data_IF_732378633444
#
_entry.id   IF_732378633444
#
_cell.length_a   1.000
_cell.length_b   1.000
_cell.length_c   1.000
_cell.angle_alpha   90.00
_cell.angle_beta   90.00
_cell.angle_gamma   90.00
#
_symmetry.space_group_name_H-M   'P 1'
#
loop_
_entity.id
_entity.type
_entity.pdbx_description
1 polymer ?
#
# COMPACT_ATOMS: atom_id res chain seq x y z
N UNK A 1 18.84 -13.29 9.54
CA UNK A 1 18.51 -13.79 7.90
C UNK A 1 18.40 -12.68 7.00
N UNK A 2 18.05 -11.53 7.71
CA UNK A 2 17.23 -10.28 6.35
C UNK A 2 18.66 -9.51 5.78
N UNK A 3 19.41 -9.23 6.60
CA UNK A 3 20.26 -7.91 5.88
C UNK A 3 20.98 -8.60 4.33
N UNK A 4 20.97 -10.10 3.91
CA UNK A 4 21.74 -10.45 2.54
C UNK A 4 21.01 -9.70 1.28
N UNK A 5 19.43 -9.63 1.97
CA UNK A 5 18.54 -9.50 0.45
C UNK A 5 18.52 -7.81 -0.23
N UNK A 6 19.09 -6.87 0.82
CA UNK A 6 19.15 -5.83 -0.06
C UNK A 6 20.50 -5.32 -0.39
N UNK A 7 21.42 -5.47 -0.50
CA UNK A 7 22.95 -6.08 -0.68
C UNK A 7 23.20 -6.11 -2.18
N UNK A 8 22.50 -5.34 -2.93
CA UNK A 8 23.11 -5.46 -4.77
C UNK A 8 21.83 -4.83 -5.11
N UNK A 9 20.87 -4.14 -4.18
CA UNK A 9 19.64 -3.69 -5.08
C UNK A 9 20.13 -2.49 -5.83
N UNK A 10 19.51 -1.72 -6.87
CA UNK A 10 19.67 -0.73 -7.57
C UNK A 10 18.44 0.02 -7.28
N UNK A 11 18.70 1.39 -6.24
CA UNK A 11 18.01 1.84 -5.95
C UNK A 11 16.88 2.75 -6.53
N UNK A 12 18.25 2.97 -7.92
CA UNK A 12 16.99 3.70 -8.81
C UNK A 12 15.70 3.07 -9.63
N UNK A 13 15.89 1.54 -9.41
CA UNK A 13 14.48 0.45 -9.19
C UNK A 13 13.47 0.71 -8.57
N UNK A 14 13.73 0.97 -7.47
CA UNK A 14 12.86 0.96 -5.98
C UNK A 14 11.92 2.43 -6.24
N UNK A 15 10.81 2.62 -5.95
CA UNK A 15 9.99 3.22 -5.17
C UNK A 15 10.55 4.08 -4.06
N UNK A 16 10.87 5.41 -4.53
CA UNK A 16 10.95 6.60 -3.42
C UNK A 16 9.52 6.35 -2.73
N UNK A 17 8.51 6.53 -2.98
CA UNK A 17 7.02 6.95 -2.52
C UNK A 17 6.31 5.53 -2.51
N UNK A 18 5.70 5.72 -1.19
CA UNK A 18 4.46 4.79 -1.20
C UNK A 18 3.55 5.05 -0.66
N UNK A 19 1.73 5.05 -1.50
CA UNK A 19 0.46 5.47 -1.48
C UNK A 19 0.04 3.98 -1.00
N UNK A 20 0.45 4.09 1.08
CA UNK A 20 -0.25 3.08 1.32
C UNK A 20 -1.38 2.72 2.18
N UNK A 21 -2.44 3.67 2.22
CA UNK A 21 -3.35 3.65 2.62
C UNK A 21 -4.40 5.44 2.78
N UNK A 22 -5.57 4.51 3.19
CA UNK A 22 -6.35 3.79 3.45
C UNK A 22 -7.29 3.65 1.76
N UNK A 23 -7.89 2.61 2.27
CA UNK A 23 -8.64 2.03 0.59
C UNK A 23 -9.75 2.71 0.80
N UNK A 24 -10.30 3.62 -0.12
CA UNK A 24 -11.54 4.00 0.15
C UNK A 24 -11.61 5.67 0.77
N UNK A 25 -10.10 6.01 0.42
CA UNK A 25 -9.97 7.55 1.03
C UNK A 25 -8.92 8.24 -0.20
N UNK A 26 -9.32 7.93 -1.27
CA UNK A 26 -8.97 8.68 -2.61
C UNK A 26 -7.70 8.40 -3.29
N UNK A 27 -6.63 7.10 -2.51
CA UNK A 27 -5.18 6.44 -3.05
C UNK A 27 -5.77 6.62 -4.41
N UNK A 28 -6.53 6.09 -5.18
CA UNK A 28 -7.08 5.56 -6.77
C UNK A 28 -6.80 7.48 -7.31
N UNK A 29 -7.24 8.22 -7.06
CA UNK A 29 -7.17 9.94 -7.74
C UNK A 29 -6.04 10.33 -7.48
N UNK A 30 -5.28 10.29 -6.44
CA UNK A 30 -3.42 10.51 -5.74
C UNK A 30 -2.75 10.01 -6.98
N UNK A 31 -3.21 8.64 -7.31
CA UNK A 31 -2.57 7.80 -7.59
C UNK A 31 -2.12 8.47 -9.40
N UNK A 32 -3.73 8.44 -9.98
CA UNK A 32 -3.99 9.05 -11.35
C UNK A 32 -3.34 10.36 -11.51
N UNK A 33 -3.46 11.40 -10.56
CA UNK A 33 -2.81 12.68 -10.73
C UNK A 33 -1.22 12.62 -10.47
N UNK A 34 -0.55 11.99 -9.56
CA UNK A 34 1.12 11.66 -9.59
C UNK A 34 1.62 11.25 -11.18
N UNK A 35 0.95 10.40 -11.07
CA UNK A 35 0.89 9.52 -12.78
C UNK A 35 1.17 10.28 -13.99
N UNK A 36 0.54 11.32 -13.81
CA UNK A 36 0.15 12.12 -15.16
C UNK A 36 1.00 13.23 -15.01
N UNK A 37 2.38 13.43 -13.88
CA UNK A 37 3.53 14.41 -14.12
C UNK A 37 4.72 13.35 -14.69
N UNK A 38 5.72 14.59 -15.49
CA UNK A 38 6.62 14.08 -16.46
C UNK A 38 7.67 13.56 -15.66
N UNK A 39 8.05 13.76 -14.79
CA UNK A 39 9.00 13.51 -13.78
C UNK A 39 8.60 12.31 -12.76
N UNK A 40 7.54 11.77 -12.84
CA UNK A 40 6.91 11.08 -11.79
C UNK A 40 6.87 9.55 -12.84
N UNK A 41 7.42 8.42 -12.26
CA UNK A 41 7.00 6.93 -12.71
C UNK A 41 5.82 6.44 -11.58
N UNK A 42 4.77 6.12 -11.71
CA UNK A 42 3.69 5.09 -11.23
C UNK A 42 4.14 3.46 -11.65
N UNK A 43 4.11 3.05 -10.66
CA UNK A 43 4.22 1.15 -11.30
C UNK A 43 3.24 1.06 -12.13
N UNK A 44 3.02 0.21 -12.84
CA UNK A 44 2.03 0.06 -13.94
C UNK A 44 0.43 -0.71 -13.35
N UNK A 45 0.78 -1.75 -12.52
CA UNK A 45 0.15 -2.09 -11.97
C UNK A 45 0.02 -1.50 -10.27
N UNK A 46 -1.32 -0.84 -10.47
CA UNK A 46 -1.97 -0.34 -9.01
C UNK A 46 -2.56 -1.52 -8.58
N UNK A 47 -2.12 -1.36 -7.13
CA UNK A 47 -2.79 -2.55 -5.75
C UNK A 47 -1.43 -3.52 -6.10
N UNK A 48 -0.03 -3.67 -6.43
CA UNK A 48 0.88 -4.37 -6.45
C UNK A 48 0.52 -5.74 -5.19
N UNK A 49 0.36 -5.39 -4.08
CA UNK A 49 -0.22 -6.42 -2.57
C UNK A 49 1.04 -7.04 -2.39
N UNK A 50 2.54 -6.87 -3.09
CA UNK A 50 3.48 -7.33 -3.11
C UNK A 50 4.01 -7.64 -1.55
N UNK A 51 4.07 -6.53 -0.51
CA UNK A 51 4.21 -7.35 0.75
C UNK A 51 3.26 -7.20 1.43
N UNK A 52 2.07 -7.76 1.22
CA UNK A 52 0.69 -7.99 1.96
C UNK A 52 0.99 -9.44 3.30
N UNK A 53 0.72 -9.28 3.91
CA UNK A 53 0.65 -10.35 4.96
C UNK A 53 0.46 -11.57 4.58
N UNK A 54 -0.45 -11.72 3.93
CA UNK A 54 -0.50 -13.02 3.00
C UNK A 54 -0.80 -13.11 1.64
N UNK A 55 -0.36 -14.91 0.81
CA UNK A 55 -0.54 -14.87 -0.16
C UNK A 55 -2.42 -14.64 -0.84
N UNK A 56 -3.18 -13.85 -1.74
CA UNK A 56 -3.99 -13.57 -2.40
C UNK A 56 -4.40 -13.88 -3.74
N UNK A 57 -5.07 -13.73 -3.73
CA UNK A 57 -5.57 -13.71 -5.55
C UNK A 57 -5.40 -12.37 -6.03
N UNK A 58 -4.62 -11.20 -5.35
CA UNK A 58 -4.56 -10.01 -6.52
C UNK A 58 -2.79 -10.19 -6.35
N UNK A 59 -1.86 -11.00 -6.14
CA UNK A 59 -0.50 -10.85 -5.48
C UNK A 59 -0.06 -12.25 -5.63
N UNK A 60 -0.94 -13.21 -5.80
CA UNK A 60 -0.35 -14.46 -6.46
C UNK A 60 0.51 -15.25 -7.20
N UNK A 61 0.87 -13.92 -8.56
CA UNK A 61 1.88 -14.13 -9.30
C UNK A 61 3.03 -13.33 -9.24
N UNK A 62 3.04 -12.24 -7.81
CA UNK A 62 4.47 -11.70 -7.21
C UNK A 62 4.08 -11.37 -5.71
N UNK A 63 4.44 -11.62 -5.13
CA UNK A 63 4.58 -11.13 -3.74
C UNK A 63 6.27 -11.56 -3.02
N UNK A 64 6.12 -10.91 -1.66
CA UNK A 64 7.34 -11.41 -0.97
C UNK A 64 7.32 -12.87 -0.29
N UNK A 65 6.35 -13.52 -0.33
CA UNK A 65 6.14 -14.99 0.14
C UNK A 65 7.23 -16.01 -0.38
N UNK A 66 6.87 -16.11 -1.86
CA UNK A 66 6.97 -16.88 -3.03
C UNK A 66 7.71 -16.30 -3.71
N UNK A 67 8.25 -15.17 -4.05
CA UNK A 67 9.36 -14.36 -5.23
C UNK A 67 10.13 -13.54 -4.26
N UNK A 68 11.27 -13.57 -4.71
CA UNK A 68 12.46 -12.46 -4.57
C UNK A 68 11.77 -10.96 -4.83
N UNK A 69 13.15 -10.14 -4.48
CA UNK A 69 12.79 -8.64 -4.66
C UNK A 69 12.80 -8.43 -6.15
N UNK A 70 13.33 -8.95 -7.20
CA UNK A 70 13.37 -8.35 -8.34
C UNK A 70 12.15 -8.79 -9.12
N UNK A 71 11.37 -9.51 -8.66
CA UNK A 71 9.40 -9.33 -9.01
C UNK A 71 8.53 -7.90 -8.52
N UNK A 72 9.61 -7.76 -7.74
CA UNK A 72 9.11 -6.00 -7.22
C UNK A 72 9.90 -4.99 -7.87
N UNK A 73 11.06 -5.07 -8.13
CA UNK A 73 12.31 -4.66 -9.09
C UNK A 73 11.32 -4.41 -10.79
N UNK A 74 10.50 -4.98 -11.19
CA UNK A 74 10.07 -5.40 -12.58
C UNK A 74 9.01 -4.28 -12.45
N UNK A 75 8.06 -4.11 -11.51
CA UNK A 75 6.92 -3.04 -11.39
C UNK A 75 7.60 -1.99 -11.60
N UNK A 76 8.87 -1.43 -11.50
CA UNK A 76 9.79 -0.38 -11.91
C UNK A 76 10.87 0.05 -13.13
N UNK A 77 10.65 -0.79 -14.02
CA UNK A 77 11.14 -0.89 -15.29
C UNK A 77 10.40 -0.23 -15.86
N UNK A 78 11.66 1.14 -16.81
CA UNK A 78 11.43 2.04 -17.32
C UNK A 78 11.30 3.36 -16.54
N UNK A 79 11.46 3.24 -14.89
CA UNK A 79 11.41 3.97 -14.38
C UNK A 79 12.72 5.02 -13.84
N UNK A 80 14.08 4.34 -14.29
CA UNK A 80 15.06 4.82 -13.82
C UNK A 80 15.69 6.20 -13.57
N UNK A 81 15.22 6.85 -14.85
CA UNK A 81 15.04 8.37 -14.86
C UNK A 81 13.99 9.10 -14.34
N UNK A 82 13.08 8.83 -13.55
CA UNK A 82 12.30 9.50 -13.00
C UNK A 82 12.71 9.52 -12.00
N UNK A 83 12.68 11.13 -11.05
CA UNK A 83 12.93 11.71 -9.72
C UNK A 83 11.91 10.99 -8.57
N UNK A 84 10.86 10.46 -8.99
CA UNK A 84 9.79 9.99 -7.88
C UNK A 84 9.25 8.73 -8.86
N UNK A 85 9.32 7.49 -7.88
CA UNK A 85 9.09 6.41 -8.67
C UNK A 85 8.17 6.02 -7.48
N UNK A 86 6.88 5.32 -7.60
CA UNK A 86 5.93 5.05 -6.78
C UNK A 86 4.81 4.02 -7.07
N UNK A 87 4.61 3.33 -5.96
CA UNK A 87 3.13 2.55 -6.18
C UNK A 87 2.22 3.27 -5.09
N UNK A 88 1.28 2.40 -5.17
CA UNK A 88 0.07 2.48 -4.54
C UNK A 88 -0.80 1.61 -4.22
N UNK A 89 -0.47 0.96 -3.20
CA UNK A 89 -1.09 -0.35 -2.40
C UNK A 89 -1.67 0.23 -1.09
N UNK A 90 -3.09 0.51 -1.37
CA UNK A 90 -3.72 1.13 -0.28
C UNK A 90 -3.87 0.12 1.45
N UNK A 91 -3.97 -1.52 0.92
CA UNK A 91 -4.16 -2.03 1.83
C UNK A 91 -2.55 -2.25 2.43
N UNK A 92 -1.40 -1.55 2.48
CA UNK A 92 -0.47 -1.53 3.20
C UNK A 92 -0.51 -0.17 4.66
N UNK A 93 -1.61 0.30 4.79
CA UNK A 93 -1.80 0.55 6.26
C UNK A 93 -1.97 -0.32 7.49
N UNK A 94 -2.67 -1.41 6.80
CA UNK A 94 -2.76 -2.65 7.92
C UNK A 94 -1.62 -3.73 8.28
N UNK A 95 -0.88 -3.51 6.85
CA UNK A 95 -0.11 -4.77 6.66
C UNK A 95 1.49 -4.76 7.70
N UNK A 96 1.84 -6.31 8.50
CA UNK A 96 3.10 -5.80 8.95
C UNK A 96 3.60 -6.30 8.32
N UNK A 97 3.92 -6.97 7.28
CA UNK A 97 4.76 -7.37 6.27
C UNK A 97 5.37 -5.95 5.17
N UNK A 98 4.56 -5.42 4.85
CA UNK A 98 4.71 -4.60 4.20
C UNK A 98 5.45 -3.47 4.95
N UNK A 99 5.22 -3.26 6.73
CA UNK A 99 5.57 -2.00 7.22
C UNK A 99 7.40 -2.50 7.85
N UNK A 100 7.34 -3.73 8.17
CA UNK A 100 8.85 -4.72 8.63
C UNK A 100 9.85 -4.22 6.79
N UNK A 101 9.07 -5.09 5.94
CA UNK A 101 10.23 -3.92 4.86
C UNK A 101 10.67 -2.39 4.37
N UNK A 102 9.47 -2.22 4.49
CA UNK A 102 9.75 -0.97 4.06
C UNK A 102 10.49 -0.06 5.32
N UNK A 103 10.74 -0.24 6.51
CA UNK A 103 11.31 0.34 7.92
C UNK A 103 12.62 -0.24 7.62
N UNK A 104 12.99 -1.41 7.06
CA UNK A 104 14.14 -2.00 6.90
C UNK A 104 14.96 -1.64 5.88
N UNK A 105 14.44 -0.92 4.90
CA UNK A 105 15.51 -0.83 3.48
C UNK A 105 16.24 0.39 3.66
N UNK A 106 17.55 0.17 2.93
CA UNK A 106 18.35 1.34 3.26
C UNK A 106 18.49 2.20 2.76
N UNK A 107 17.49 3.15 1.59
CA UNK A 107 16.57 4.27 1.24
C UNK A 107 15.46 3.88 1.88
N UNK A 108 14.79 4.63 2.84
CA UNK A 108 13.44 4.13 3.33
C UNK A 108 12.42 5.48 2.14
N UNK A 109 11.37 4.78 1.97
CA UNK A 109 10.19 5.16 1.12
C UNK A 109 9.62 6.46 1.83
N UNK A 110 9.09 7.65 1.14
CA UNK A 110 7.83 8.25 1.78
C UNK A 110 6.82 7.82 1.47
N UNK A 111 6.43 7.58 2.90
CA UNK A 111 5.20 6.60 3.39
C UNK A 111 3.37 7.86 3.44
N UNK A 112 2.48 7.89 1.95
CA UNK A 112 1.91 8.45 1.94
C UNK A 112 0.12 7.81 2.96
N UNK A 113 -0.09 8.46 3.82
CA UNK A 113 -1.42 7.91 3.76
C UNK A 113 -2.63 9.16 3.97
N UNK A 114 -3.76 8.65 3.41
CA UNK A 114 -4.97 9.49 2.98
C UNK A 114 -6.07 9.24 3.99
N UNK A 115 -6.21 9.84 4.37
CA UNK A 115 -8.05 9.14 5.79
C UNK A 115 -9.01 10.18 5.09
N UNK A 116 -9.97 9.61 5.42
CA UNK A 116 -11.54 10.29 5.20
C UNK A 116 -12.15 9.82 6.47
N UNK A 117 -13.39 10.60 6.80
CA UNK A 117 -14.14 10.75 8.16
C UNK A 117 -14.48 8.91 7.71
N UNK A 118 -13.94 8.53 9.15
CA UNK A 118 -14.51 7.08 9.45
C UNK A 118 -15.67 6.56 8.88
N UNK A 119 -17.22 6.94 9.29
CA UNK A 119 -18.00 6.57 8.45
C UNK A 119 -18.41 6.85 7.32
N UNK A 120 -17.96 7.72 6.30
CA UNK A 120 -17.82 8.06 4.96
C UNK A 120 -16.89 6.67 3.83
N UNK A 121 -15.65 6.28 4.74
CA UNK A 121 -14.88 5.26 4.57
C UNK A 121 -15.48 4.34 4.54
N UNK A 122 -16.19 3.31 5.50
CA UNK A 122 -16.70 2.53 5.72
C UNK A 122 -18.01 2.42 4.84
N UNK A 123 -18.53 3.15 5.03
CA UNK A 123 -19.94 2.95 4.43
C UNK A 123 -19.28 3.30 2.67
N UNK A 124 -18.24 3.90 2.31
CA UNK A 124 -17.60 3.56 0.87
C UNK A 124 -17.09 2.32 0.62
N UNK A 125 -16.99 1.38 1.32
CA UNK A 125 -16.27 0.01 1.42
C UNK A 125 -16.93 -0.92 1.39
N UNK A 126 -18.34 -0.40 1.98
CA UNK A 126 -19.37 -1.54 1.75
C UNK A 126 -20.17 -1.38 0.65
N UNK A 127 -20.58 -0.18 0.06
CA UNK A 127 -21.37 -0.28 -1.05
C UNK A 127 -20.08 -1.31 -2.16
N UNK A 128 -19.09 -0.81 -2.26
CA UNK A 128 -17.80 -1.28 -3.17
C UNK A 128 -17.79 -3.47 -2.88
N UNK A 129 -17.99 -3.97 -1.85
CA UNK A 129 -18.29 -5.20 -1.35
C UNK A 129 -19.87 -5.06 -1.99
N UNK A 130 -20.89 -5.01 -1.13
CA UNK A 130 -22.41 -5.65 -1.95
C UNK A 130 -22.60 -4.84 -3.22
N UNK A 131 -22.22 -4.32 -3.77
CA UNK A 131 -22.84 -3.74 -5.00
C UNK A 131 -22.08 -3.97 -6.29
N UNK A 132 -20.71 -3.80 -6.09
CA UNK A 132 -19.33 -4.11 -7.05
C UNK A 132 -18.87 -4.70 -7.30
N UNK A 133 -18.62 -5.41 -6.22
CA UNK A 133 -17.71 -6.26 -6.21
C UNK A 133 -18.46 -7.77 -5.74
N UNK A 134 -19.50 -7.50 -5.24
CA UNK A 134 -20.78 -8.50 -4.77
C UNK A 134 -20.05 -9.70 -4.14
N UNK A 135 -19.28 -9.22 -3.18
CA UNK A 135 -18.45 -10.32 -1.82
C UNK A 135 -19.17 -10.35 -1.11
N UNK A 136 -20.18 -9.90 -0.60
CA UNK A 136 -20.71 -10.06 0.63
C UNK A 136 -22.40 -9.53 -0.01
N UNK A 137 -23.50 -10.51 0.74
CA UNK A 137 -24.29 -10.05 0.78
C UNK A 137 -25.69 -9.87 2.21
N UNK A 138 -25.09 -8.83 3.29
CA UNK A 138 -25.28 -8.76 4.57
C UNK A 138 -25.86 -6.49 4.22
N UNK A 139 -26.91 -6.33 5.56
CA UNK A 139 -26.88 -5.05 5.51
C UNK A 139 -25.63 -4.17 5.81
N UNK A 140 -25.85 -3.38 5.69
CA UNK A 140 -25.20 -2.11 6.80
C UNK A 140 -25.06 -2.15 7.93
N UNK A 141 -26.12 -2.77 8.48
CA UNK A 141 -25.87 -2.94 10.04
C UNK A 141 -25.06 -3.89 10.58
N UNK A 142 -25.21 -4.92 9.81
CA UNK A 142 -24.22 -6.35 10.04
C UNK A 142 -23.13 -6.01 9.69
N UNK A 143 -22.20 -5.15 8.77
CA UNK A 143 -21.39 -5.11 8.10
C UNK A 143 -20.46 -4.20 9.07
N UNK A 144 -21.27 -3.73 9.80
CA UNK A 144 -20.69 -2.08 10.67
C UNK A 144 -19.72 -3.42 12.33
N UNK A 145 -20.69 -4.21 12.42
CA UNK A 145 -20.46 -4.63 13.70
C UNK A 145 -19.16 -5.90 13.51
N UNK A 146 -19.33 -6.16 12.53
CA UNK A 146 -17.58 -7.00 11.68
C UNK A 146 -16.04 -6.59 12.45
N UNK A 147 -15.36 -6.93 13.42
CA UNK A 147 -14.30 -6.22 14.07
C UNK A 147 -13.68 -5.78 13.15
N UNK A 148 -13.02 -6.64 12.36
CA UNK A 148 -11.65 -6.11 11.10
C UNK A 148 -12.54 -4.86 10.25
N UNK A 149 -14.00 -4.79 10.60
CA UNK A 149 -14.23 -3.13 9.58
C UNK A 149 -13.85 -1.86 10.85
N UNK A 150 -14.49 -2.24 12.24
CA UNK A 150 -14.12 -0.94 13.08
C UNK A 150 -12.47 -1.24 13.06
N UNK A 151 -11.88 -2.16 12.93
CA UNK A 151 -10.17 -1.91 12.89
C UNK A 151 -9.75 -1.18 12.12
N UNK A 152 -10.25 -1.43 10.70
CA UNK A 152 -9.67 -0.62 9.68
C UNK A 152 -10.34 0.62 9.63
N UNK A 153 -10.85 1.02 10.73
CA UNK A 153 -10.97 2.81 10.71
C UNK A 153 -10.58 3.48 12.17
N UNK A 154 -10.08 2.64 12.58
CA UNK A 154 -9.03 2.75 13.77
C UNK A 154 -7.77 3.53 13.22
N UNK A 155 -7.51 5.04 12.51
CA UNK A 155 -6.04 5.04 11.51
C UNK A 155 -5.56 5.21 12.76
N UNK A 156 -5.79 5.87 14.02
CA UNK A 156 -4.58 6.44 15.10
C UNK A 156 -3.53 4.53 14.94
N UNK A 157 -4.50 3.98 15.82
CA UNK A 157 -3.65 2.87 15.66
C UNK A 157 -2.43 2.18 14.39
N UNK A 158 -3.45 2.22 13.42
CA UNK A 158 -2.43 2.06 12.46
C UNK A 158 -0.77 2.66 12.16
N UNK A 159 -1.72 4.05 12.34
CA UNK A 159 -0.94 5.20 11.66
C UNK A 159 0.02 5.20 12.52
N UNK A 160 0.18 5.02 14.38
CA UNK A 160 1.07 4.99 15.13
C UNK A 160 1.96 3.89 14.58
N UNK A 161 1.73 3.08 14.42
CA UNK A 161 2.91 1.82 13.86
C UNK A 161 3.66 2.02 13.17
N UNK A 162 2.85 3.04 11.62
CA UNK A 162 3.74 3.42 10.81
C UNK A 162 5.40 4.57 11.33
N UNK A 163 4.30 5.31 12.06
CA UNK A 163 5.18 6.45 12.70
C UNK A 163 6.58 6.16 13.42
N UNK A 164 6.01 5.01 14.05
CA UNK A 164 6.63 4.55 15.18
C UNK A 164 8.29 3.67 14.57
N UNK A 165 7.69 3.06 13.24
CA UNK A 165 8.93 2.01 12.37
C UNK A 165 9.81 2.57 11.18
N UNK A 166 9.08 3.82 11.03
CA UNK A 166 9.55 4.96 9.81
C UNK A 166 10.51 6.15 10.60
N UNK A 167 11.69 6.73 9.95
CA UNK A 167 11.98 7.96 10.18
C UNK A 167 11.00 9.14 10.19
N UNK A 168 11.46 10.08 11.23
CA UNK A 168 10.73 11.30 11.37
C UNK A 168 10.73 12.17 10.49
N UNK A 169 9.30 12.00 9.85
CA UNK A 169 9.50 13.30 8.33
C UNK A 169 9.02 12.15 7.11
N UNK A 170 8.55 10.97 7.35
CA UNK A 170 8.79 9.73 6.29
C UNK A 170 7.43 9.61 6.22
N UNK A 171 6.72 9.41 7.53
CA UNK A 171 4.98 9.05 7.25
C UNK A 171 4.59 10.96 7.34
N UNK A 172 3.44 10.67 6.24
CA UNK A 172 2.47 11.96 5.46
C UNK A 172 1.57 11.36 5.54
#
# INVERSE_FOLDING_TARGET
MESYYLAGMNEASLPNVIIGGAPKCGTSSLYFWLAAHPEVYGSPKKETFFFADKVNRFNASANVHEHDLDHYEAFFKGGQEATVRFEATAHYLYEKVAREHFSNWPHKPKMIFLFREPSKQMYSHYKMERYRTKRIDMTLSEYIQRPQIMDHVDYAKHLKAWMDAMPEGHVR
#
